data_IF_143204092789
#
_entry.id   IF_143204092789
#
_cell.length_a   1.000
_cell.length_b   1.000
_cell.length_c   1.000
_cell.angle_alpha   90.00
_cell.angle_beta   90.00
_cell.angle_gamma   90.00
#
_symmetry.space_group_name_H-M   'P 1'
#
loop_
_entity.id
_entity.type
_entity.pdbx_description
1 polymer ?
#
# COMPACT_ATOMS: atom_id res chain seq x y z
N UNK A 1 -27.86 1.52 -55.14
CA UNK A 1 -27.16 2.54 -54.19
C UNK A 1 -27.19 2.42 -52.73
N UNK A 2 -28.76 2.12 -52.85
CA UNK A 2 -29.26 2.77 -51.39
C UNK A 2 -28.78 1.47 -50.04
N UNK A 3 -29.11 0.02 -50.86
CA UNK A 3 -28.41 -1.46 -50.31
C UNK A 3 -27.45 -1.16 -49.85
N UNK A 4 -26.16 -0.65 -50.48
CA UNK A 4 -24.82 -1.04 -50.00
C UNK A 4 -24.84 -0.07 -48.88
N UNK A 5 -25.39 1.11 -48.45
CA UNK A 5 -24.98 2.20 -47.92
C UNK A 5 -25.78 1.56 -46.79
N UNK A 6 -26.70 0.94 -46.13
CA UNK A 6 -27.48 0.24 -45.35
C UNK A 6 -26.86 -1.34 -44.71
N UNK A 7 -26.07 -1.71 -45.56
CA UNK A 7 -25.08 -3.00 -45.46
C UNK A 7 -24.21 -2.41 -44.49
N UNK A 8 -23.23 -1.11 -44.98
CA UNK A 8 -22.02 -1.19 -44.48
C UNK A 8 -22.40 0.09 -43.23
N UNK A 9 -23.69 0.28 -43.01
CA UNK A 9 -23.94 1.22 -41.92
C UNK A 9 -24.38 0.03 -40.61
N UNK A 10 -24.50 -1.11 -40.64
CA UNK A 10 -24.66 -1.89 -39.89
C UNK A 10 -23.48 -2.67 -39.76
N UNK A 11 -22.79 -2.87 -40.48
CA UNK A 11 -21.25 -3.61 -40.37
C UNK A 11 -20.51 -2.66 -39.47
N UNK A 12 -20.86 -1.22 -39.75
CA UNK A 12 -20.04 -0.49 -38.81
C UNK A 12 -20.13 -0.52 -37.22
N UNK A 13 -21.90 -0.67 -37.18
CA UNK A 13 -22.36 -0.77 -36.14
C UNK A 13 -22.16 -1.92 -34.72
N UNK A 14 -21.73 -2.92 -35.39
CA UNK A 14 -21.47 -4.28 -35.01
C UNK A 14 -20.11 -4.32 -34.64
N UNK A 15 -19.67 -3.47 -35.69
CA UNK A 15 -17.73 -3.11 -35.42
C UNK A 15 -17.53 -2.44 -33.56
N UNK A 16 -18.23 -1.63 -33.90
CA UNK A 16 -18.56 -0.42 -32.20
C UNK A 16 -18.71 -1.36 -31.35
N UNK A 17 -19.34 -2.53 -31.42
CA UNK A 17 -20.42 -3.24 -30.04
C UNK A 17 -19.07 -3.67 -29.51
N UNK A 18 -17.86 -4.35 -30.71
CA UNK A 18 -17.24 -5.51 -30.56
C UNK A 18 -16.04 -4.92 -29.44
N UNK A 19 -15.96 -3.48 -29.81
CA UNK A 19 -14.68 -2.34 -28.70
C UNK A 19 -15.49 -2.12 -27.88
N UNK A 20 -16.15 -2.92 -26.27
CA UNK A 20 -16.09 -2.82 -25.31
C UNK A 20 -14.75 -2.44 -24.75
N UNK A 21 -14.09 -1.20 -24.54
CA UNK A 21 -13.23 -1.19 -23.63
C UNK A 21 -13.16 -2.60 -22.67
N UNK A 22 -12.49 -3.04 -22.53
CA UNK A 22 -12.20 -4.26 -21.41
C UNK A 22 -12.20 -3.21 -19.99
N UNK A 23 -12.93 -2.78 -19.38
CA UNK A 23 -12.91 -1.54 -18.25
C UNK A 23 -11.96 -2.47 -17.13
N UNK A 24 -10.73 -2.05 -16.72
CA UNK A 24 -10.30 -2.95 -15.81
C UNK A 24 -10.80 -2.87 -14.68
N UNK A 25 -11.64 -4.01 -14.57
CA UNK A 25 -12.28 -3.90 -12.99
C UNK A 25 -11.92 -3.29 -12.17
N UNK A 26 -12.12 -2.37 -11.08
CA UNK A 26 -11.91 -1.91 -9.91
C UNK A 26 -13.39 -2.44 -8.92
N UNK A 27 -12.25 -2.76 -7.60
CA UNK A 27 -13.22 -3.32 -6.92
C UNK A 27 -13.94 -2.19 -6.11
N UNK A 28 -15.21 -2.17 -6.29
CA UNK A 28 -15.78 -0.98 -5.68
C UNK A 28 -15.86 -0.53 -4.61
N UNK A 29 -15.56 0.34 -4.00
CA UNK A 29 -15.46 1.31 -2.86
C UNK A 29 -14.45 0.95 -2.19
N UNK A 30 -13.10 0.77 -2.94
CA UNK A 30 -12.04 0.15 -2.70
C UNK A 30 -10.73 0.84 -3.57
N UNK A 31 -9.99 1.50 -2.79
CA UNK A 31 -8.92 2.35 -3.54
C UNK A 31 -7.86 1.42 -3.63
N UNK A 32 -6.84 1.52 -5.02
CA UNK A 32 -5.81 0.73 -4.98
C UNK A 32 -4.60 0.25 -3.78
N UNK A 33 -4.46 1.90 -3.12
CA UNK A 33 -3.76 0.70 -2.02
C UNK A 33 -4.38 0.34 -1.01
N UNK A 34 -5.72 0.21 -0.82
CA UNK A 34 -6.36 -0.71 0.12
C UNK A 34 -6.15 -2.00 -0.34
N UNK A 35 -5.54 -2.65 -1.68
CA UNK A 35 -5.50 -3.33 -1.82
C UNK A 35 -4.52 -4.23 -1.94
N UNK A 36 -4.03 -5.51 -1.79
CA UNK A 36 -3.54 -6.74 -2.20
C UNK A 36 -3.02 -7.37 -3.47
N UNK A 37 -1.75 -7.79 -3.60
CA UNK A 37 -1.87 -8.57 -4.79
C UNK A 37 -1.82 -10.22 -4.22
N UNK A 38 -2.75 -10.59 -5.10
CA UNK A 38 -3.01 -12.27 -5.24
C UNK A 38 -2.52 -13.30 -6.11
N UNK A 39 -1.42 -12.76 -6.53
CA UNK A 39 -0.90 -13.59 -7.97
C UNK A 39 -0.40 -14.57 -7.71
N UNK A 40 0.05 -14.67 -6.38
CA UNK A 40 0.43 -16.16 -6.52
C UNK A 40 -0.33 -16.69 -5.78
N UNK A 41 -1.36 -16.58 -4.90
CA UNK A 41 -2.59 -17.25 -3.84
C UNK A 41 -4.20 -18.12 -5.01
N UNK A 42 -3.77 -19.31 -4.70
CA UNK A 42 -5.30 -19.89 -5.66
C UNK A 42 -6.19 -19.73 -4.61
N UNK A 43 -7.19 -19.08 -5.75
CA UNK A 43 -8.88 -19.15 -5.05
C UNK A 43 -9.22 -20.16 -4.67
N UNK A 44 -10.43 -19.97 -3.48
CA UNK A 44 -11.39 -21.38 -2.97
C UNK A 44 -12.28 -21.33 -4.09
N UNK A 45 -13.20 -22.43 -3.80
CA UNK A 45 -14.02 -22.94 -5.14
C UNK A 45 -14.96 -21.80 -5.72
N UNK A 46 -15.41 -21.12 -4.23
CA UNK A 46 -16.72 -19.95 -3.90
C UNK A 46 -16.06 -18.76 -4.45
N UNK A 47 -14.35 -18.74 -5.06
CA UNK A 47 -13.87 -17.54 -5.65
C UNK A 47 -12.97 -16.78 -4.50
N UNK A 48 -13.47 -16.86 -3.52
CA UNK A 48 -12.63 -16.46 -2.71
C UNK A 48 -10.91 -16.67 -2.05
N UNK A 49 -10.35 -15.72 -1.70
CA UNK A 49 -8.66 -15.88 -1.41
C UNK A 49 -8.33 -15.93 0.26
N UNK A 50 -7.75 -16.70 0.71
CA UNK A 50 -7.26 -16.26 1.97
C UNK A 50 -5.43 -15.67 1.91
N UNK A 51 -5.60 -14.19 2.51
CA UNK A 51 -3.87 -13.45 2.40
C UNK A 51 -4.05 -13.18 4.07
N UNK A 52 -2.56 -13.52 4.16
CA UNK A 52 -2.60 -13.25 5.36
C UNK A 52 -3.12 -13.55 6.73
N UNK A 53 -3.79 -14.70 6.54
CA UNK A 53 -4.81 -15.13 7.45
C UNK A 53 -6.68 -14.60 7.31
N UNK A 54 -6.45 -13.38 6.57
CA UNK A 54 -7.47 -13.24 6.17
C UNK A 54 -8.67 -13.34 5.10
N UNK A 55 -9.28 -13.76 5.17
CA UNK A 55 -10.44 -14.00 4.29
C UNK A 55 -11.19 -13.00 3.06
N UNK A 56 -10.75 -12.86 2.06
CA UNK A 56 -11.24 -12.08 1.01
C UNK A 56 -12.11 -12.45 0.28
N UNK A 57 -13.64 -11.82 0.27
CA UNK A 57 -14.48 -12.61 -0.34
C UNK A 57 -14.44 -12.03 -1.69
N UNK A 58 -15.23 -12.83 -2.89
CA UNK A 58 -14.95 -12.89 -4.25
C UNK A 58 -15.67 -11.59 -5.01
N UNK A 59 -16.51 -10.83 -3.97
CA UNK A 59 -16.65 -9.44 -4.79
C UNK A 59 -16.16 -8.37 -4.12
N UNK A 60 -14.96 -8.57 -3.12
CA UNK A 60 -13.63 -7.57 -2.83
C UNK A 60 -12.52 -7.92 -3.80
N UNK A 61 -12.43 -8.82 -5.29
CA UNK A 61 -11.76 -9.24 -5.76
C UNK A 61 -11.49 -8.68 -7.37
N UNK A 62 -10.97 -8.15 -7.66
CA UNK A 62 -10.49 -7.70 -9.31
C UNK A 62 -9.94 -8.14 -10.44
N UNK A 63 -9.32 -8.34 -11.14
CA UNK A 63 -8.68 -8.32 -12.33
C UNK A 63 -8.06 -7.43 -12.57
N UNK A 64 -6.75 -6.54 -12.34
CA UNK A 64 -6.20 -5.23 -12.49
C UNK A 64 -5.32 -5.58 -13.90
N UNK A 65 -5.31 -4.48 -15.04
CA UNK A 65 -4.20 -4.60 -15.44
C UNK A 65 -2.92 -3.48 -15.62
N UNK A 66 -3.05 -2.55 -14.57
CA UNK A 66 -2.19 -2.02 -14.16
C UNK A 66 -1.23 -1.82 -12.58
N UNK A 67 -0.25 -1.32 -11.86
CA UNK A 67 0.12 -1.12 -10.99
C UNK A 67 -0.09 0.60 -11.04
N UNK A 68 -0.04 0.55 -9.48
CA UNK A 68 -0.18 2.16 -9.05
C UNK A 68 1.22 2.64 -8.25
N UNK A 69 2.20 3.39 -8.63
CA UNK A 69 3.38 3.72 -8.31
C UNK A 69 2.99 5.11 -6.79
N UNK A 70 4.61 4.96 -6.33
CA UNK A 70 4.28 5.57 -4.96
C UNK A 70 3.52 7.32 -5.18
N UNK A 71 3.78 7.85 -5.85
CA UNK A 71 2.90 9.02 -6.50
C UNK A 71 1.54 9.03 -6.89
N UNK A 72 0.77 7.60 -7.01
CA UNK A 72 -0.61 7.04 -7.71
C UNK A 72 -0.74 7.26 -8.91
N UNK A 73 0.87 7.42 -9.94
CA UNK A 73 0.74 7.20 -11.66
C UNK A 73 0.67 6.17 -11.78
N UNK A 74 -0.41 5.47 -12.88
CA UNK A 74 -0.67 3.81 -12.66
C UNK A 74 -0.04 3.67 -14.70
N UNK A 75 0.91 2.42 -14.08
CA UNK A 75 1.58 2.13 -15.15
C UNK A 75 0.94 1.02 -15.46
N UNK A 76 1.10 0.55 -17.09
CA UNK A 76 0.52 -0.95 -17.30
C UNK A 76 1.58 -2.42 -17.08
N UNK A 77 0.82 -2.73 -16.62
CA UNK A 77 0.98 -4.21 -15.73
C UNK A 77 0.35 -5.50 -16.64
N UNK A 78 1.05 -6.55 -16.46
CA UNK A 78 0.23 -7.86 -17.06
C UNK A 78 -0.94 -7.81 -15.79
N UNK A 79 -2.12 -8.39 -16.95
CA UNK A 79 -3.16 -8.94 -16.09
C UNK A 79 -3.13 -9.99 -14.47
N UNK A 80 -3.61 -9.07 -13.47
CA UNK A 80 -3.32 -10.08 -12.20
C UNK A 80 -4.31 -9.75 -11.09
N UNK A 81 -4.93 -10.62 -10.64
CA UNK A 81 -5.79 -10.62 -9.44
C UNK A 81 -5.17 -9.45 -7.90
N UNK A 82 -6.28 -8.64 -7.47
CA UNK A 82 -6.43 -8.25 -6.66
C UNK A 82 -7.10 -8.56 -5.77
N UNK A 83 -7.17 -8.23 -3.98
CA UNK A 83 -7.99 -8.13 -3.61
C UNK A 83 -8.11 -7.04 -2.39
N UNK A 84 -9.42 -6.44 -1.92
CA UNK A 84 -9.51 -5.42 -0.81
C UNK A 84 -8.91 -5.41 0.56
N UNK A 85 -7.68 -6.16 1.01
CA UNK A 85 -7.81 -6.40 2.48
C UNK A 85 -7.15 -5.51 3.35
N UNK A 86 -6.78 -4.62 2.96
CA UNK A 86 -6.78 -3.11 4.00
C UNK A 86 -8.52 -2.83 4.74
N UNK A 87 -9.70 -2.88 4.04
CA UNK A 87 -10.52 -3.07 4.23
C UNK A 87 -11.32 -3.91 5.33
N UNK A 88 -10.61 -5.13 5.64
CA UNK A 88 -11.40 -6.05 6.26
C UNK A 88 -10.26 -6.81 8.26
N UNK A 89 -8.78 -6.52 7.27
CA UNK A 89 -7.95 -5.83 8.44
C UNK A 89 -7.24 -4.80 8.32
N UNK A 90 -6.84 -3.80 9.03
CA UNK A 90 -5.82 -2.54 8.70
C UNK A 90 -4.71 -2.69 8.10
N UNK A 91 -4.03 -2.39 7.19
CA UNK A 91 -2.88 -2.24 6.60
C UNK A 91 -2.46 -1.34 7.34
N UNK A 92 -1.15 -1.48 6.96
CA UNK A 92 0.31 -0.86 7.75
C UNK A 92 0.92 -1.19 6.57
N UNK A 93 2.15 0.42 6.14
CA UNK A 93 2.71 0.41 5.28
C UNK A 93 4.21 0.25 5.72
N UNK A 94 4.88 -0.81 5.04
CA UNK A 94 6.32 -0.75 5.84
C UNK A 94 6.79 -0.30 4.04
N UNK A 95 8.27 0.24 4.89
CA UNK A 95 9.18 0.48 3.54
C UNK A 95 10.12 -0.82 2.79
N UNK A 96 10.25 -2.00 3.74
CA UNK A 96 10.85 -3.30 2.95
C UNK A 96 9.98 -4.64 3.32
N UNK A 97 9.84 -5.29 2.94
CA UNK A 97 9.72 -6.44 3.08
C UNK A 97 9.75 -7.12 4.07
N UNK A 98 8.67 -7.86 4.95
CA UNK A 98 8.93 -8.35 6.57
C UNK A 98 10.17 -9.15 7.12
N UNK A 99 11.11 -9.45 6.06
CA UNK A 99 13.03 -9.97 6.38
C UNK A 99 13.63 -9.14 5.74
N UNK A 100 13.32 -8.18 5.65
CA UNK A 100 14.39 -7.03 5.03
C UNK A 100 14.53 -5.80 6.19
N UNK A 101 15.09 -4.84 6.08
CA UNK A 101 15.47 -3.85 6.91
C UNK A 101 15.96 -2.78 5.87
N UNK A 102 15.27 -1.34 6.12
CA UNK A 102 15.95 -0.16 5.27
C UNK A 102 17.08 0.27 6.14
N UNK A 103 18.32 0.20 4.52
CA UNK A 103 19.66 0.42 5.06
C UNK A 103 19.58 1.82 4.79
N UNK A 104 20.03 2.97 5.90
CA UNK A 104 19.87 3.86 5.50
C UNK A 104 21.29 4.77 4.55
N UNK A 105 22.10 4.40 4.68
CA UNK A 105 23.32 4.52 3.85
C UNK A 105 23.05 4.52 2.34
N UNK A 106 22.79 2.74 1.76
CA UNK A 106 22.47 2.52 0.95
C UNK A 106 21.09 3.13 0.24
N UNK A 107 20.18 3.39 1.15
CA UNK A 107 18.76 3.94 0.48
C UNK A 107 17.68 2.68 0.25
N UNK A 108 18.19 1.73 0.51
CA UNK A 108 17.57 0.22 -0.23
C UNK A 108 17.46 -0.63 0.92
N UNK A 109 16.26 -1.34 0.45
CA UNK A 109 15.93 -2.96 1.00
C UNK A 109 16.69 -3.52 1.07
N UNK A 110 17.60 -3.81 2.34
CA UNK A 110 18.74 -5.52 2.84
C UNK A 110 18.22 -6.50 3.37
N UNK A 111 18.48 -7.82 3.35
CA UNK A 111 18.40 -8.80 4.04
C UNK A 111 18.60 -8.28 5.58
N UNK A 112 17.64 -8.45 6.55
CA UNK A 112 18.06 -8.17 7.96
C UNK A 112 18.47 -9.33 8.58
N UNK A 113 19.47 -9.05 9.47
CA UNK A 113 19.90 -10.39 10.35
C UNK A 113 18.62 -10.72 10.80
N UNK A 114 18.82 -12.00 10.57
CA UNK A 114 17.05 -13.00 12.01
C UNK A 114 17.20 -12.34 13.77
N UNK A 115 16.68 -10.83 13.63
CA UNK A 115 16.38 -10.51 14.93
C UNK A 115 14.93 -10.53 14.75
N UNK A 116 14.19 -10.37 16.09
CA UNK A 116 12.34 -9.94 15.92
C UNK A 116 12.37 -9.02 15.48
N UNK A 117 10.86 -8.63 14.63
CA UNK A 117 10.61 -7.77 14.14
C UNK A 117 9.88 -6.79 15.09
N UNK A 118 10.27 -5.64 14.89
CA UNK A 118 9.72 -4.58 16.44
C UNK A 118 8.57 -5.14 17.22
N UNK A 119 7.76 -4.69 17.81
CA UNK A 119 6.09 -4.25 18.23
C UNK A 119 6.21 -2.78 17.71
N UNK A 120 5.10 -2.24 17.86
CA UNK A 120 4.53 -1.27 16.95
C UNK A 120 3.76 -0.63 18.12
N UNK A 121 4.14 0.69 18.31
CA UNK A 121 3.46 1.84 19.09
C UNK A 121 2.18 2.65 18.48
N UNK A 122 1.12 3.04 18.71
CA UNK A 122 0.11 2.95 18.34
C UNK A 122 -0.86 3.72 19.46
N UNK A 123 -1.65 4.87 18.53
CA UNK A 123 -1.89 5.74 19.52
C UNK A 123 -3.78 5.71 18.89
N UNK A 124 -4.69 5.92 19.86
CA UNK A 124 -6.18 5.85 20.05
C UNK A 124 -6.35 7.24 19.44
N UNK A 125 -7.46 7.77 19.18
CA UNK A 125 -7.70 9.31 18.71
C UNK A 125 -7.67 10.13 20.16
N UNK A 126 -8.18 9.12 21.15
CA UNK A 126 -7.80 9.91 22.96
C UNK A 126 -6.50 9.40 22.82
N UNK A 127 -5.36 9.55 22.37
CA UNK A 127 -3.76 9.31 22.75
C UNK A 127 -4.03 8.75 23.48
N UNK A 128 -4.48 7.71 23.82
CA UNK A 128 -4.23 6.61 24.32
C UNK A 128 -3.38 5.21 23.92
N UNK A 129 -2.01 5.19 24.53
CA UNK A 129 -0.92 4.26 23.61
C UNK A 129 -1.15 2.77 23.45
N UNK A 130 -1.46 1.98 22.68
CA UNK A 130 -1.30 0.70 22.16
C UNK A 130 -0.38 0.31 21.61
N UNK A 131 0.49 -1.25 22.55
CA UNK A 131 1.58 -1.46 21.42
C UNK A 131 1.30 -2.97 21.24
N UNK A 132 1.53 -3.44 20.00
CA UNK A 132 1.17 -4.70 19.38
C UNK A 132 2.03 -5.16 18.61
N UNK A 133 2.06 -6.45 18.75
CA UNK A 133 2.89 -7.38 17.10
C UNK A 133 1.84 -6.66 15.91
N UNK A 134 2.98 -6.30 15.12
CA UNK A 134 3.07 -5.68 14.05
C UNK A 134 2.18 -6.38 12.56
N UNK A 135 2.80 -7.92 12.52
CA UNK A 135 2.11 -9.11 11.89
C UNK A 135 0.95 -9.64 12.19
N UNK A 136 0.45 -9.69 13.72
CA UNK A 136 -0.99 -10.19 14.16
C UNK A 136 -2.11 -8.78 13.95
N UNK A 137 -1.46 -7.72 14.50
CA UNK A 137 -2.80 -6.71 14.11
C UNK A 137 -2.77 -6.16 12.98
N UNK A 138 -2.07 -6.24 12.19
CA UNK A 138 -1.86 -5.51 11.07
C UNK A 138 -1.86 -6.28 9.19
N UNK A 139 -2.09 -5.96 8.48
CA UNK A 139 -1.53 -6.35 6.87
C UNK A 139 -0.22 -5.51 6.26
N UNK A 140 0.93 -6.05 6.41
CA UNK A 140 2.13 -5.58 5.96
C UNK A 140 1.96 -5.16 4.45
N UNK A 141 2.03 -3.86 4.11
CA UNK A 141 2.20 -3.54 2.91
C UNK A 141 3.46 -2.63 2.35
N UNK A 142 4.34 -3.65 1.18
CA UNK A 142 5.91 -3.02 0.77
C UNK A 142 5.32 -1.88 0.05
N UNK A 143 5.87 -0.26 0.29
CA UNK A 143 5.60 0.51 -0.51
C UNK A 143 6.74 1.15 -0.33
N UNK A 144 7.75 1.87 -0.90
CA UNK A 144 8.68 2.78 -0.76
C UNK A 144 8.26 3.88 -1.71
N UNK A 145 8.35 4.96 -0.77
CA UNK A 145 7.34 6.52 -1.15
C UNK A 145 8.80 7.40 -2.00
N UNK A 146 9.78 7.29 -2.10
CA UNK A 146 10.92 7.67 -2.92
C UNK A 146 11.97 7.15 -2.18
N UNK A 147 13.34 7.50 -3.34
CA UNK A 147 14.68 7.17 -3.28
C UNK A 147 15.53 7.97 -1.65
N UNK A 148 15.15 9.11 -1.69
CA UNK A 148 15.68 10.56 -0.63
C UNK A 148 14.77 10.73 0.25
N UNK A 149 15.08 10.25 1.67
CA UNK A 149 14.38 9.78 2.87
C UNK A 149 15.11 10.29 4.21
N UNK A 150 14.84 10.77 4.56
CA UNK A 150 14.97 10.92 6.10
C UNK A 150 14.20 10.21 7.35
N UNK A 151 14.72 9.29 8.29
CA UNK A 151 13.93 8.66 9.27
C UNK A 151 13.54 9.89 10.08
N UNK A 152 12.12 9.84 10.61
CA UNK A 152 11.69 10.26 11.68
C UNK A 152 12.60 9.78 13.07
N UNK A 153 13.24 10.36 14.03
CA UNK A 153 13.56 10.36 15.33
C UNK A 153 12.63 10.46 16.43
N UNK A 154 11.89 9.63 17.09
CA UNK A 154 10.68 10.31 17.56
C UNK A 154 11.02 10.67 18.78
N UNK A 155 12.76 10.58 19.22
CA UNK A 155 13.57 10.91 20.76
C UNK A 155 13.74 12.53 20.62
N UNK A 156 13.76 12.98 19.12
CA UNK A 156 13.62 14.51 19.05
C UNK A 156 12.60 14.91 19.41
N UNK A 157 12.61 16.64 20.18
CA UNK A 157 11.34 16.62 20.85
C UNK A 157 10.79 17.84 19.56
N UNK A 158 11.62 17.96 18.24
CA UNK A 158 11.19 18.79 17.15
C UNK A 158 10.81 17.68 15.87
N UNK A 159 10.98 16.35 16.00
CA UNK A 159 10.66 15.82 14.86
C UNK A 159 9.86 14.56 15.34
N UNK A 160 8.69 14.23 16.60
CA UNK A 160 8.18 13.22 17.08
C UNK A 160 7.11 12.94 16.12
N UNK A 161 6.50 12.15 15.77
CA UNK A 161 5.08 11.32 15.13
C UNK A 161 4.31 10.86 15.68
N UNK A 162 2.71 10.81 15.72
CA UNK A 162 1.84 10.18 16.23
C UNK A 162 1.84 8.87 15.42
N UNK A 163 1.60 7.77 14.86
CA UNK A 163 1.36 6.67 14.42
C UNK A 163 -0.14 6.25 14.90
N UNK A 164 -1.12 6.60 14.61
CA UNK A 164 -2.80 5.98 14.93
C UNK A 164 -2.84 4.63 14.12
N UNK A 165 -4.22 4.30 15.13
CA UNK A 165 -4.43 2.70 15.47
C UNK A 165 -4.72 2.34 13.90
N UNK A 166 -5.33 3.66 13.05
CA UNK A 166 -5.84 3.59 11.86
C UNK A 166 -4.75 3.57 10.82
N UNK A 167 -3.25 3.19 10.78
CA UNK A 167 -2.42 3.38 10.27
C UNK A 167 -1.96 4.96 9.97
N UNK A 168 -2.43 6.05 10.08
CA UNK A 168 -2.56 7.01 9.61
C UNK A 168 -1.70 8.01 10.39
N UNK A 169 -0.69 8.67 10.34
CA UNK A 169 0.66 9.44 10.98
C UNK A 169 0.24 10.81 10.73
N UNK A 170 0.69 11.29 11.91
CA UNK A 170 0.56 13.01 12.08
C UNK A 170 2.27 13.46 12.91
N UNK A 171 2.60 14.27 11.41
CA UNK A 171 4.35 14.96 12.24
C UNK A 171 3.70 16.01 13.00
N UNK A 172 3.94 15.85 14.78
CA UNK A 172 3.54 17.06 15.21
C UNK A 172 4.51 18.08 15.25
N UNK A 173 5.54 18.40 15.46
CA UNK A 173 6.07 20.04 15.03
C UNK A 173 6.45 20.21 12.99
N UNK A 174 5.28 20.06 12.30
CA UNK A 174 4.81 20.48 10.78
C UNK A 174 3.09 20.50 10.77
N UNK A 175 2.48 20.16 12.42
CA UNK A 175 1.07 20.15 12.48
C UNK A 175 0.54 19.59 11.53
N UNK A 176 0.54 18.30 10.90
CA UNK A 176 0.19 18.00 9.51
C UNK A 176 0.14 16.33 9.29
N UNK A 177 -0.97 15.60 9.12
CA UNK A 177 -0.80 14.49 8.50
C UNK A 177 0.00 14.19 7.22
N UNK A 178 0.59 13.30 7.53
CA UNK A 178 1.39 12.67 6.26
C UNK A 178 0.86 12.06 5.38
N UNK A 179 0.41 12.23 4.16
CA UNK A 179 0.06 11.16 3.11
C UNK A 179 0.04 9.96 3.48
N UNK A 180 -0.56 8.70 3.24
CA UNK A 180 -0.31 7.52 3.20
C UNK A 180 1.04 7.34 1.31
N UNK A 181 1.05 7.81 0.94
CA UNK A 181 2.26 8.15 -0.39
C UNK A 181 2.82 8.88 0.31
N UNK A 182 3.12 9.54 0.94
CA UNK A 182 4.75 10.07 1.51
C UNK A 182 5.25 9.43 2.68
N UNK A 183 5.11 8.52 3.07
CA UNK A 183 5.97 7.88 4.31
C UNK A 183 5.97 6.25 4.15
N UNK A 184 6.59 5.83 4.60
CA UNK A 184 6.38 4.08 5.25
C UNK A 184 7.49 3.98 6.35
N UNK A 185 6.63 2.75 6.95
CA UNK A 185 7.63 2.44 8.21
C UNK A 185 8.73 1.76 8.29
N UNK A 186 9.54 1.60 9.10
CA UNK A 186 11.07 0.86 9.16
C UNK A 186 11.44 0.96 10.46
N UNK A 187 12.14 -0.18 10.92
CA UNK A 187 12.52 -0.43 12.20
C UNK A 187 14.09 0.72 12.40
N UNK A 188 13.75 1.27 13.34
CA UNK A 188 14.35 2.18 13.95
C UNK A 188 15.03 2.15 15.14
N UNK A 189 16.50 1.88 15.62
CA UNK A 189 16.74 2.27 16.95
C UNK A 189 17.20 3.54 17.99
N UNK A 190 16.16 3.41 18.47
CA UNK A 190 15.94 4.84 19.20
C UNK A 190 17.11 4.81 20.70
N UNK A 191 17.51 3.76 20.89
CA UNK A 191 18.88 3.42 21.70
C UNK A 191 19.46 2.45 21.49
N UNK A 192 20.63 1.75 22.31
CA UNK A 192 21.21 0.41 21.94
C UNK A 192 20.42 -0.69 22.32
N UNK A 193 19.01 -0.44 23.37
CA UNK A 193 18.41 -1.35 23.24
C UNK A 193 16.29 -1.64 22.60
N UNK A 194 16.43 -0.06 22.57
CA UNK A 194 15.04 0.26 21.68
C UNK A 194 14.80 0.12 20.54
N UNK A 195 13.95 -1.25 20.02
CA UNK A 195 13.59 -1.00 18.64
C UNK A 195 12.43 -0.67 17.88
N UNK A 196 11.82 0.10 17.41
CA UNK A 196 10.55 1.19 17.42
C UNK A 196 10.39 0.90 15.54
N UNK A 197 9.51 0.69 15.09
CA UNK A 197 8.67 1.40 13.90
C UNK A 197 9.11 3.15 13.90
N UNK A 198 9.85 3.81 13.05
CA UNK A 198 9.51 4.94 12.52
C UNK A 198 9.18 5.44 11.06
N UNK A 199 8.10 6.41 10.87
CA UNK A 199 8.01 7.24 9.15
C UNK A 199 9.20 7.38 9.12
N UNK A 200 9.73 7.03 7.77
CA UNK A 200 10.23 7.62 7.17
C UNK A 200 9.81 9.52 6.41
N UNK A 201 10.46 10.39 6.27
CA UNK A 201 10.06 11.68 5.59
C UNK A 201 10.79 11.85 4.11
N UNK A 202 9.99 11.41 3.16
CA UNK A 202 10.88 12.21 1.82
C UNK A 202 11.24 13.20 1.45
N UNK A 203 12.42 13.71 1.28
CA UNK A 203 13.57 14.74 0.83
C UNK A 203 12.53 15.36 -0.49
N UNK A 204 11.31 16.75 -0.18
CA UNK A 204 11.28 17.06 -1.40
C UNK A 204 12.65 17.64 -1.83
N UNK A 205 12.57 17.02 -3.36
CA UNK A 205 13.55 17.96 -3.95
C UNK A 205 13.28 19.35 -4.14
N UNK A 206 13.80 20.46 -2.95
CA UNK A 206 13.27 21.77 -3.41
C UNK A 206 13.93 22.02 -4.88
N UNK A 207 12.63 22.55 -5.58
CA UNK A 207 12.78 22.94 -7.02
C UNK A 207 13.32 24.15 -6.25
N UNK A 208 15.16 24.40 -6.44
CA UNK A 208 15.70 25.83 -6.66
C UNK A 208 15.16 26.43 -8.14
#
# INVERSE_FOLDING_TARGET
>A
MFDILVTKIFFTIILSQLIHPLWASHIPNCAFQDTVSLIDIQPYIDGSYEYDGVWIPANMTATYTYEELGDGTRIPAPSHVRGCACKLKQCIQLCCAPEERLDETLKTCVKRKLMEYPRIDTYTENLTRSVSDVFKKYIPQQRMPCEDFKILNPNLDNDFNILYENGTVYHVAMEKYISHRDFCLTPYWLNATHLTLSPILCVQKSFL
#
